data_IF_984073867145
#
_entry.id   IF_984073867145
#
_cell.length_a   1.000
_cell.length_b   1.000
_cell.length_c   1.000
_cell.angle_alpha   90.00
_cell.angle_beta   90.00
_cell.angle_gamma   90.00
#
_symmetry.space_group_name_H-M   'P 1'
#
loop_
_entity.id
_entity.type
_entity.pdbx_description
1 polymer ?
#
# COMPACT_ATOMS: atom_id res chain seq x y z
N UNK A 1 -0.77 -37.56 7.41
CA UNK A 1 -0.66 -36.56 8.99
C UNK A 1 -1.33 -35.28 8.32
N UNK A 2 -2.39 -34.83 9.33
CA UNK A 2 -3.11 -33.87 9.27
C UNK A 2 -2.51 -32.56 9.50
N UNK A 3 -3.19 -32.07 7.96
CA UNK A 3 -2.33 -30.77 8.11
C UNK A 3 -3.29 -29.53 8.76
N UNK A 4 -1.83 -29.40 9.64
CA UNK A 4 -2.26 -28.46 10.90
C UNK A 4 -2.94 -27.26 10.84
N UNK A 5 -4.42 -27.02 10.58
CA UNK A 5 -4.96 -25.68 9.67
C UNK A 5 -4.84 -24.53 10.62
N UNK A 6 -4.24 -23.52 10.67
CA UNK A 6 -4.43 -22.12 10.86
C UNK A 6 -5.26 -21.86 12.21
N UNK A 7 -5.90 -21.32 13.11
CA UNK A 7 -6.52 -20.90 13.79
C UNK A 7 -7.41 -19.89 13.67
N UNK A 8 -8.65 -19.58 13.23
CA UNK A 8 -9.48 -18.69 12.82
C UNK A 8 -9.68 -17.19 14.49
N UNK A 9 -8.87 -16.69 14.51
CA UNK A 9 -8.81 -15.90 15.64
C UNK A 9 -8.95 -14.21 15.25
N UNK A 10 -8.50 -13.89 14.24
CA UNK A 10 -8.67 -12.48 13.40
C UNK A 10 -10.27 -11.94 13.21
N UNK A 11 -10.61 -11.50 14.38
CA UNK A 11 -12.50 -10.59 14.22
C UNK A 11 -11.77 -9.56 13.16
N UNK A 12 -13.09 -8.84 12.93
CA UNK A 12 -13.82 -7.90 12.12
C UNK A 12 -12.99 -6.38 12.65
N UNK A 13 -12.52 -6.13 13.75
CA UNK A 13 -11.96 -5.22 14.44
C UNK A 13 -10.64 -5.53 13.85
N UNK A 14 -10.08 -6.60 14.44
CA UNK A 14 -8.05 -6.90 13.94
C UNK A 14 -8.33 -6.19 12.88
N UNK A 15 -9.08 -7.35 11.80
CA UNK A 15 -8.76 -6.70 10.10
C UNK A 15 -8.92 -5.57 9.69
N UNK A 16 -9.82 -5.01 10.08
CA UNK A 16 -9.92 -3.46 9.75
C UNK A 16 -8.83 -2.53 10.04
N UNK A 17 -8.26 -2.63 11.49
CA UNK A 17 -6.84 -2.14 11.91
C UNK A 17 -6.24 -2.64 11.26
N UNK A 18 -5.50 -4.00 10.88
CA UNK A 18 -4.66 -4.28 9.55
C UNK A 18 -4.95 -3.98 8.68
N UNK A 19 -6.00 -3.70 7.93
CA UNK A 19 -6.29 -3.08 6.44
C UNK A 19 -5.67 -1.60 6.50
N UNK A 20 -6.42 -0.95 7.10
CA UNK A 20 -6.02 0.59 7.77
C UNK A 20 -4.71 0.37 7.77
N UNK A 21 -4.07 -0.11 8.76
CA UNK A 21 -2.32 0.23 8.64
C UNK A 21 -1.66 -0.09 7.40
N UNK A 22 -2.16 -0.95 6.54
CA UNK A 22 -1.12 -0.99 5.04
C UNK A 22 -1.47 -0.35 4.59
N UNK A 23 -2.87 0.52 4.32
CA UNK A 23 -3.38 2.05 3.38
C UNK A 23 -2.60 3.04 3.59
N UNK A 24 -2.88 3.30 5.47
CA UNK A 24 -2.03 4.87 6.38
C UNK A 24 -1.06 4.49 5.91
N UNK A 25 -0.11 3.42 6.10
CA UNK A 25 1.34 3.35 6.72
C UNK A 25 1.84 4.41 6.01
N UNK A 26 3.25 4.15 5.49
CA UNK A 26 4.58 5.02 4.74
C UNK A 26 3.84 5.76 3.49
N UNK A 27 2.43 5.61 3.30
CA UNK A 27 2.36 5.84 1.64
C UNK A 27 1.62 7.63 2.04
N UNK A 28 0.67 7.88 2.57
CA UNK A 28 0.42 9.45 2.98
C UNK A 28 1.58 9.99 3.81
N UNK A 29 2.17 9.20 5.08
CA UNK A 29 3.66 9.97 5.70
C UNK A 29 4.81 10.38 4.52
N UNK A 30 4.96 9.97 3.70
CA UNK A 30 6.12 10.26 2.82
C UNK A 30 5.59 11.11 1.24
N UNK A 31 4.65 10.55 1.16
CA UNK A 31 4.22 10.81 -0.79
C UNK A 31 3.30 12.33 -0.85
N UNK A 32 2.35 12.83 0.42
CA UNK A 32 1.37 14.25 0.16
C UNK A 32 2.45 14.76 -0.03
N UNK A 33 3.61 15.31 0.27
CA UNK A 33 4.24 16.54 -0.50
C UNK A 33 4.88 16.68 -1.82
N UNK A 34 4.89 15.17 -2.28
CA UNK A 34 5.13 14.79 -3.44
C UNK A 34 3.99 14.94 -4.62
N UNK A 35 3.56 14.18 -4.30
CA UNK A 35 1.70 14.76 -4.74
C UNK A 35 1.55 15.62 -5.05
N UNK A 36 1.42 16.74 -3.65
CA UNK A 36 0.97 18.68 -3.87
C UNK A 36 2.10 18.88 -4.70
N UNK A 37 3.24 18.57 -4.65
CA UNK A 37 4.25 18.94 -5.86
C UNK A 37 3.95 18.80 -7.20
N UNK A 38 3.10 17.84 -7.68
CA UNK A 38 3.18 17.57 -9.44
C UNK A 38 1.43 18.30 -9.27
N UNK A 39 0.64 18.22 -8.58
CA UNK A 39 -0.82 18.03 -8.96
C UNK A 39 -1.75 19.99 -8.04
N UNK A 40 -0.25 20.15 -7.33
CA UNK A 40 -0.92 21.08 -6.95
C UNK A 40 -2.30 21.00 -6.09
N UNK A 41 -2.94 22.52 -5.74
CA UNK A 41 -4.42 21.89 -5.06
C UNK A 41 -5.35 21.00 -6.17
N UNK A 42 -4.74 20.60 -7.21
CA UNK A 42 -5.60 19.40 -8.08
C UNK A 42 -5.33 18.27 -7.23
N UNK A 43 -4.62 17.91 -6.27
CA UNK A 43 -3.97 16.69 -5.25
C UNK A 43 -5.34 16.50 -4.83
N UNK A 44 -6.41 16.83 -4.63
CA UNK A 44 -7.37 16.64 -3.47
C UNK A 44 -8.17 15.90 -4.43
N UNK A 45 -8.25 15.94 -6.01
CA UNK A 45 -9.42 15.54 -6.72
C UNK A 45 -8.65 13.92 -7.53
N UNK A 46 -7.13 14.34 -7.26
CA UNK A 46 -5.49 13.19 -7.99
C UNK A 46 -6.07 12.12 -6.88
N UNK A 47 -5.89 12.49 -4.97
CA UNK A 47 -6.47 11.53 -4.23
C UNK A 47 -7.66 10.89 -4.30
N UNK A 48 -8.98 11.15 -4.85
CA UNK A 48 -10.18 10.81 -5.03
C UNK A 48 -10.32 10.09 -6.30
N UNK A 49 -9.65 10.46 -7.13
CA UNK A 49 -9.29 9.65 -8.74
C UNK A 49 -8.60 8.39 -7.74
N UNK A 50 -7.75 8.49 -7.26
CA UNK A 50 -7.05 7.49 -7.21
C UNK A 50 -7.56 6.48 -6.10
N UNK A 51 -8.16 6.64 -5.13
CA UNK A 51 -9.16 6.05 -4.65
C UNK A 51 -10.27 5.38 -4.70
N UNK A 52 -11.18 6.16 -5.67
CA UNK A 52 -12.21 5.57 -6.74
C UNK A 52 -11.14 4.76 -7.72
N UNK A 53 -10.13 4.17 -8.21
CA UNK A 53 -9.35 3.08 -9.16
C UNK A 53 -9.20 1.99 -8.02
N UNK A 54 -9.22 2.56 -6.58
CA UNK A 54 -8.43 1.67 -5.59
C UNK A 54 -9.72 0.58 -5.36
N UNK A 55 -10.83 1.29 -5.23
CA UNK A 55 -12.45 0.80 -4.77
C UNK A 55 -12.64 -0.45 -5.73
N UNK A 56 -13.08 0.02 -7.31
CA UNK A 56 -13.37 -0.83 -7.91
C UNK A 56 -12.72 -2.22 -7.99
N UNK A 57 -11.16 -2.15 -7.81
CA UNK A 57 -10.41 -3.74 -7.50
C UNK A 57 -10.73 -3.89 -6.04
N UNK A 58 -10.97 -3.27 -5.14
CA UNK A 58 -10.95 -3.56 -3.83
C UNK A 58 -12.57 -4.37 -3.70
N UNK A 59 -13.58 -3.63 -4.58
CA UNK A 59 -14.91 -4.72 -4.43
C UNK A 59 -14.53 -6.13 -5.30
N UNK A 60 -13.52 -6.13 -6.33
CA UNK A 60 -13.40 -7.75 -6.74
C UNK A 60 -12.63 -8.35 -6.23
N UNK A 61 -11.54 -7.72 -5.72
CA UNK A 61 -10.97 -8.15 -4.01
C UNK A 61 -11.67 -9.13 -2.98
N UNK A 62 -12.79 -8.25 -2.63
CA UNK A 62 -13.55 -8.47 -1.63
C UNK A 62 -14.53 -10.15 -1.89
N UNK A 63 -15.13 -10.16 -3.22
CA UNK A 63 -16.11 -11.34 -3.83
C UNK A 63 -14.76 -12.51 -3.92
N UNK A 64 -13.53 -12.07 -4.38
CA UNK A 64 -12.92 -13.06 -4.92
C UNK A 64 -12.14 -13.81 -3.44
N UNK A 65 -11.89 -13.35 -2.76
CA UNK A 65 -11.64 -13.54 -1.01
C UNK A 65 -12.71 -14.13 -0.09
N UNK A 66 -13.81 -13.78 -0.81
CA UNK A 66 -15.23 -14.29 -0.06
C UNK A 66 -15.22 -15.99 -0.81
N UNK A 67 -15.10 -16.01 -2.00
CA UNK A 67 -15.29 -17.04 -3.03
C UNK A 67 -13.90 -17.93 -2.69
N UNK A 68 -12.92 -17.86 -2.67
CA UNK A 68 -11.73 -18.19 -1.93
C UNK A 68 -10.59 -18.02 -0.79
N UNK A 69 -11.03 -18.20 0.12
CA UNK A 69 -10.44 -17.89 1.32
C UNK A 69 -9.23 -18.43 1.92
N UNK A 70 -7.73 -18.40 1.01
CA UNK A 70 -6.80 -18.98 1.23
C UNK A 70 -5.68 -17.93 1.48
N UNK A 71 -4.91 -18.03 1.54
CA UNK A 71 -3.55 -16.73 2.26
C UNK A 71 -2.47 -17.08 0.96
N UNK A 72 -2.75 -17.97 -0.38
CA UNK A 72 -2.09 -17.28 -1.51
C UNK A 72 -2.92 -16.37 -2.23
N UNK A 73 -3.95 -15.85 -2.10
CA UNK A 73 -5.25 -15.30 -2.89
C UNK A 73 -4.90 -14.86 -4.03
N UNK A 74 -3.82 -14.00 -5.07
CA UNK A 74 -4.12 -13.70 -6.08
C UNK A 74 -3.32 -14.28 -6.92
N UNK A 75 -2.68 -15.63 -6.58
CA UNK A 75 -2.08 -16.30 -7.66
C UNK A 75 -2.96 -17.18 -7.76
N UNK A 76 -4.10 -17.81 -7.28
CA UNK A 76 -5.38 -18.25 -7.05
C UNK A 76 -6.14 -18.01 -8.00
N UNK A 77 -6.17 -16.53 -7.28
CA UNK A 77 -7.52 -15.45 -8.32
C UNK A 77 -7.13 -16.21 -9.92
N UNK A 78 -5.88 -15.55 -10.15
CA UNK A 78 -5.43 -15.95 -11.60
C UNK A 78 -5.73 -17.20 -12.07
N UNK A 79 -4.90 -18.39 -11.41
CA UNK A 79 -5.01 -19.52 -12.00
C UNK A 79 -6.47 -20.10 -12.02
N UNK A 80 -7.48 -19.77 -11.57
CA UNK A 80 -9.00 -20.18 -11.48
C UNK A 80 -9.72 -19.20 -12.50
N UNK A 81 -9.18 -17.88 -12.97
CA UNK A 81 -10.19 -16.95 -13.50
C UNK A 81 -9.55 -17.14 -14.91
N UNK A 82 -8.31 -17.56 -15.37
CA UNK A 82 -7.61 -17.53 -16.81
C UNK A 82 -6.96 -18.85 -17.22
N UNK A 83 -7.05 -19.49 -15.91
CA UNK A 83 -6.29 -21.18 -15.93
C UNK A 83 -5.00 -21.52 -16.82
N UNK A 84 -4.05 -20.01 -16.42
CA UNK A 84 -2.46 -20.48 -16.95
C UNK A 84 -1.65 -20.35 -16.03
N UNK A 85 -0.84 -21.55 -15.66
CA UNK A 85 -0.09 -21.83 -15.02
C UNK A 85 1.58 -20.67 -15.08
N UNK A 86 1.64 -20.24 -16.19
CA UNK A 86 2.64 -19.37 -16.42
C UNK A 86 2.06 -17.57 -16.31
N UNK A 87 1.12 -17.29 -16.22
CA UNK A 87 0.23 -16.19 -15.87
C UNK A 87 0.46 -15.93 -14.26
N UNK A 88 0.28 -16.77 -14.13
CA UNK A 88 0.12 -17.17 -12.06
C UNK A 88 1.37 -17.17 -11.49
N UNK A 89 3.00 -17.46 -12.18
CA UNK A 89 3.86 -17.89 -12.01
C UNK A 89 4.47 -15.66 -12.52
N UNK A 90 4.28 -15.31 -13.55
CA UNK A 90 4.16 -14.00 -13.37
C UNK A 90 3.87 -12.96 -12.86
N UNK A 91 2.02 -13.14 -12.25
CA UNK A 91 1.76 -11.95 -11.41
C UNK A 91 2.77 -12.51 -10.12
N UNK A 92 2.75 -13.80 -9.56
CA UNK A 92 3.39 -13.92 -8.25
C UNK A 92 4.17 -13.27 -8.09
N UNK A 93 5.71 -13.15 -8.93
CA UNK A 93 6.65 -12.60 -9.06
C UNK A 93 6.35 -11.06 -9.55
N UNK A 94 5.57 -10.67 -9.74
CA UNK A 94 5.06 -8.74 -10.03
C UNK A 94 4.36 -8.58 -8.86
N UNK A 95 4.32 -9.43 -8.08
CA UNK A 95 3.77 -8.77 -6.42
C UNK A 95 4.80 -8.93 -5.79
N UNK A 96 5.88 -9.84 -5.90
CA UNK A 96 7.09 -9.93 -5.07
C UNK A 96 7.77 -8.84 -5.42
N UNK A 97 8.14 -8.27 -6.37
CA UNK A 97 9.01 -7.34 -7.19
C UNK A 97 8.32 -6.08 -6.78
N UNK A 98 7.19 -5.77 -6.66
CA UNK A 98 6.13 -4.53 -6.38
C UNK A 98 6.35 -4.64 -5.02
N UNK A 99 6.22 -5.42 -3.94
CA UNK A 99 6.50 -5.42 -2.68
C UNK A 99 7.96 -4.99 -2.17
N UNK A 100 8.80 -5.28 -2.98
CA UNK A 100 10.27 -4.91 -2.88
C UNK A 100 10.74 -3.25 -2.86
N UNK A 101 10.29 -3.47 -4.46
CA UNK A 101 10.12 -1.94 -4.42
C UNK A 101 9.67 -0.82 -3.54
N UNK A 102 8.08 -1.22 -2.49
CA UNK A 102 7.20 -0.35 -2.02
C UNK A 102 8.13 -0.49 -0.80
N UNK A 103 8.89 -1.40 0.10
CA UNK A 103 9.68 -1.37 0.85
C UNK A 103 10.97 -0.08 0.31
N UNK A 104 11.31 -0.06 -0.78
CA UNK A 104 12.93 0.55 -1.22
C UNK A 104 12.00 1.75 -1.10
N UNK A 105 11.11 2.40 -1.54
CA UNK A 105 9.78 3.47 -1.41
C UNK A 105 10.01 3.95 0.39
N UNK A 106 9.72 3.16 0.98
CA UNK A 106 8.91 3.09 2.23
C UNK A 106 10.93 3.58 3.06
N UNK A 107 11.85 2.89 2.85
CA UNK A 107 13.27 3.27 3.66
C UNK A 107 13.37 4.47 2.99
N UNK A 108 13.82 4.83 2.02
CA UNK A 108 13.33 6.32 1.61
C UNK A 108 12.48 7.33 2.32
N UNK A 109 11.59 7.05 2.15
CA UNK A 109 11.13 8.20 3.35
C UNK A 109 11.33 7.88 4.98
N UNK A 110 11.78 6.83 5.33
CA UNK A 110 12.63 6.25 6.82
C UNK A 110 13.77 7.28 6.87
N UNK A 111 14.42 7.86 6.03
CA UNK A 111 15.26 8.74 5.75
C UNK A 111 15.13 10.16 5.95
N UNK A 112 14.35 10.69 5.49
CA UNK A 112 13.60 12.01 5.56
C UNK A 112 13.23 12.54 7.30
N UNK A 113 12.27 11.36 7.80
CA UNK A 113 12.11 11.60 9.08
C UNK A 113 12.96 11.01 10.22
N UNK A 114 14.48 10.39 9.94
CA UNK A 114 15.77 10.76 10.39
C UNK A 114 15.96 11.51 10.99
N UNK A 115 16.33 11.98 9.66
CA UNK A 115 16.99 13.31 9.67
C UNK A 115 16.56 14.82 10.27
N UNK A 116 15.30 14.65 11.07
CA UNK A 116 15.14 15.34 11.49
C UNK A 116 15.69 14.97 13.12
N UNK A 117 16.12 14.38 13.54
CA UNK A 117 17.07 13.98 14.70
C UNK A 117 18.39 14.16 14.56
N UNK A 118 19.33 13.30 13.89
CA UNK A 118 20.51 13.10 13.42
C UNK A 118 20.64 13.39 12.34
N UNK A 119 21.67 13.60 11.15
CA UNK A 119 21.66 13.95 9.95
C UNK A 119 23.19 12.38 9.48
N UNK A 120 22.78 11.54 8.97
CA UNK A 120 23.39 10.54 8.54
C UNK A 120 23.62 10.57 7.37
N UNK A 121 24.65 10.04 6.53
CA UNK A 121 24.30 9.33 4.70
C UNK A 121 23.39 9.19 4.65
N UNK A 122 22.50 9.25 3.64
CA UNK A 122 21.08 8.58 3.48
C UNK A 122 21.34 7.14 3.12
N UNK A 123 22.12 6.66 2.36
CA UNK A 123 22.92 5.41 1.82
C UNK A 123 22.80 4.35 2.75
N UNK A 124 23.72 4.83 3.57
CA UNK A 124 24.26 3.87 4.44
C UNK A 124 22.79 3.81 5.79
N UNK A 125 22.22 4.84 5.90
CA UNK A 125 20.75 4.60 6.84
C UNK A 125 19.97 3.89 6.29
N UNK A 126 19.28 3.80 4.57
CA UNK A 126 19.12 2.87 4.48
C UNK A 126 19.44 1.61 4.05
N UNK A 127 20.67 0.96 4.09
CA UNK A 127 21.17 0.05 3.88
C UNK A 127 21.21 -0.68 5.21
N UNK A 128 21.63 0.02 6.42
CA UNK A 128 21.45 -0.74 7.50
C UNK A 128 20.18 -0.89 8.17
N UNK A 129 19.47 0.09 8.40
CA UNK A 129 17.46 -0.05 8.16
C UNK A 129 17.26 -1.20 7.44
N UNK A 130 17.63 -1.56 5.99
CA UNK A 130 16.94 -3.16 5.37
C UNK A 130 18.16 -4.23 6.00
N UNK A 131 19.14 -3.65 6.88
CA UNK A 131 19.79 -4.99 7.18
C UNK A 131 19.03 -5.72 8.63
N UNK A 132 18.38 -4.63 9.06
CA UNK A 132 18.03 -5.09 10.77
C UNK A 132 16.53 -5.33 10.31
N UNK A 133 15.72 -4.77 9.12
CA UNK A 133 14.96 -5.70 8.75
C UNK A 133 14.91 -6.88 8.42
N UNK A 134 15.61 -6.99 7.62
CA UNK A 134 15.92 -8.56 6.70
C UNK A 134 16.33 -9.05 8.49
N UNK A 135 17.70 -8.73 9.04
CA UNK A 135 17.22 -9.61 10.53
C UNK A 135 16.22 -9.94 11.08
N UNK A 136 15.72 -9.37 11.50
CA UNK A 136 14.02 -8.84 12.34
C UNK A 136 13.60 -10.45 11.34
N UNK A 137 13.32 -10.34 10.19
CA UNK A 137 12.37 -11.55 9.49
C UNK A 137 12.76 -12.63 9.71
N UNK A 138 14.60 -12.73 9.74
CA UNK A 138 14.95 -14.24 9.59
C UNK A 138 14.63 -14.84 11.25
N UNK A 139 14.69 -13.91 11.82
CA UNK A 139 14.56 -14.39 13.64
C UNK A 139 13.19 -15.17 13.96
N UNK A 140 12.00 -14.62 12.45
CA UNK A 140 10.63 -15.18 12.82
C UNK A 140 10.04 -14.63 13.83
N UNK A 141 10.40 -12.97 13.80
CA UNK A 141 9.20 -12.36 14.55
C UNK A 141 7.57 -12.88 13.60
N UNK A 142 6.78 -13.21 14.54
CA UNK A 142 5.61 -13.23 14.31
C UNK A 142 4.70 -11.97 13.79
N UNK A 143 4.38 -11.43 12.99
CA UNK A 143 3.86 -9.94 12.65
C UNK A 143 2.38 -10.39 13.15
N UNK A 144 2.62 -10.45 14.53
CA UNK A 144 0.88 -10.77 15.10
C UNK A 144 -0.21 -9.32 14.71
N UNK A 145 -0.88 -9.85 14.02
CA UNK A 145 -2.23 -8.89 13.50
C UNK A 145 -2.18 -8.00 14.39
N UNK A 146 -1.77 -8.28 15.82
CA UNK A 146 -2.59 -7.46 16.94
C UNK A 146 -1.34 -6.38 17.35
N UNK A 147 -0.16 -6.62 17.09
CA UNK A 147 1.22 -5.61 16.68
C UNK A 147 0.79 -4.48 15.82
N UNK A 148 0.44 -5.24 14.20
CA UNK A 148 0.12 -4.21 12.98
C UNK A 148 -0.67 -3.27 13.76
N UNK A 149 -1.79 -4.47 14.08
CA UNK A 149 -2.94 -3.06 14.32
C UNK A 149 -2.44 -2.28 15.73
N UNK A 150 -1.97 -2.58 17.09
CA UNK A 150 -1.19 -1.42 17.63
C UNK A 150 -0.33 -0.19 17.03
N UNK A 151 0.14 -0.46 15.90
CA UNK A 151 1.17 0.21 15.09
C UNK A 151 0.14 1.17 14.58
N UNK A 152 -0.84 1.00 13.51
CA UNK A 152 -1.63 1.20 12.89
C UNK A 152 -2.89 2.27 14.01
N UNK A 153 -2.38 1.78 15.14
CA UNK A 153 -3.38 3.29 15.87
C UNK A 153 -2.45 4.35 16.46
N UNK A 154 -1.24 3.87 16.14
CA UNK A 154 -0.33 4.88 16.22
C UNK A 154 0.08 5.85 14.98
N UNK A 155 -0.03 5.17 13.81
CA UNK A 155 0.12 6.28 12.89
C UNK A 155 -1.51 6.63 12.77
N UNK A 156 -2.64 6.17 12.95
CA UNK A 156 -4.03 6.86 12.78
C UNK A 156 -4.14 8.13 14.00
N UNK A 157 -3.27 8.01 15.04
CA UNK A 157 -3.06 9.18 16.30
C UNK A 157 -2.01 10.52 15.70
N UNK A 158 -1.30 9.82 14.58
CA UNK A 158 -0.56 11.12 14.19
C UNK A 158 -1.22 11.69 13.36
N UNK A 159 -1.82 10.94 12.12
CA UNK A 159 -2.91 11.60 11.45
C UNK A 159 -3.88 12.66 11.74
N UNK A 160 -4.20 11.86 13.03
CA UNK A 160 -5.33 12.93 14.05
C UNK A 160 -4.88 13.88 14.78
N UNK A 161 -3.43 14.06 15.03
CA UNK A 161 -3.11 15.07 15.27
C UNK A 161 -2.46 16.12 14.76
N UNK A 162 -2.21 15.94 13.32
CA UNK A 162 -1.83 16.46 12.25
C UNK A 162 -3.01 17.28 11.86
N UNK A 163 -4.61 16.95 11.92
CA UNK A 163 -5.46 17.25 11.91
C UNK A 163 -6.06 18.01 13.04
N UNK A 164 -5.59 17.42 13.78
CA UNK A 164 -6.32 18.75 15.17
C UNK A 164 -5.77 20.22 15.44
N UNK A 165 -4.45 19.91 15.01
CA UNK A 165 -3.63 21.26 15.27
C UNK A 165 -4.09 22.02 14.13
N UNK A 166 -4.23 21.50 12.48
CA UNK A 166 -4.51 22.37 11.58
C UNK A 166 -6.15 22.73 11.25
N UNK A 167 -6.82 22.12 12.62
CA UNK A 167 -8.86 22.32 11.90
C UNK A 167 -8.69 23.33 11.87
N UNK A 168 -8.55 24.94 12.51
CA UNK A 168 -8.86 26.20 12.11
C UNK A 168 -8.77 26.02 10.75
N UNK A 169 -7.46 25.70 10.17
CA UNK A 169 -7.18 25.76 8.33
C UNK A 169 -8.42 25.25 7.61
N UNK A 170 -8.81 24.03 8.25
CA UNK A 170 -9.94 23.28 7.69
C UNK A 170 -10.99 24.18 7.36
N UNK A 171 -11.78 24.92 8.72
CA UNK A 171 -13.00 25.49 8.53
C UNK A 171 -12.93 26.35 7.97
N UNK A 172 -11.51 27.22 7.94
CA UNK A 172 -11.38 28.72 7.36
C UNK A 172 -10.29 28.86 6.38
N UNK A 173 -10.63 27.59 5.29
CA UNK A 173 -9.82 27.25 4.11
C UNK A 173 -10.17 28.74 2.84
N UNK A 174 -8.50 29.62 2.96
CA UNK A 174 -8.60 30.77 2.37
C UNK A 174 -8.44 30.68 0.69
N UNK A 175 -8.38 29.00 0.64
CA UNK A 175 -7.99 28.77 -0.76
C UNK A 175 -9.60 28.94 -1.60
N UNK A 176 -9.65 29.87 -2.73
CA UNK A 176 -10.67 29.47 -3.62
C UNK A 176 -11.22 28.37 -3.73
N UNK A 177 -12.84 27.91 -3.57
CA UNK A 177 -13.02 26.62 -4.25
C UNK A 177 -12.67 26.43 -5.59
N UNK A 178 -12.45 27.21 -6.32
CA UNK A 178 -12.52 27.13 -7.63
C UNK A 178 -11.28 27.10 -8.29
N UNK A 179 -10.12 27.22 -7.54
CA UNK A 179 -8.62 26.56 -7.57
C UNK A 179 -8.92 25.12 -7.37
N UNK A 180 -10.14 24.38 -7.03
CA UNK A 180 -9.89 22.78 -6.62
C UNK A 180 -10.55 22.06 -8.36
N UNK A 181 -10.91 22.83 -8.89
CA UNK A 181 -11.68 22.78 -9.85
C UNK A 181 -11.33 22.92 -10.86
N UNK A 182 -10.90 21.61 -11.77
CA UNK A 182 -10.13 21.96 -12.89
C UNK A 182 -10.56 22.20 -14.16
N UNK A 183 -10.56 22.86 -14.90
CA UNK A 183 -10.87 23.53 -16.15
C UNK A 183 -11.01 22.76 -16.83
N UNK A 184 -10.79 21.37 -17.04
CA UNK A 184 -11.03 20.07 -17.42
C UNK A 184 -10.44 20.66 -19.29
N UNK A 185 -8.98 21.40 -19.52
CA UNK A 185 -8.36 21.20 -20.38
C UNK A 185 -7.22 19.97 -20.17
N UNK A 186 -6.34 19.46 -20.89
CA UNK A 186 -5.40 18.73 -21.25
C UNK A 186 -4.35 18.80 -20.40
N UNK A 187 -3.61 19.92 -19.82
CA UNK A 187 -2.76 20.82 -18.78
C UNK A 187 -2.95 20.50 -17.35
N UNK A 188 -4.90 20.54 -17.11
CA UNK A 188 -5.37 20.20 -15.45
C UNK A 188 -5.74 19.00 -15.87
N UNK A 189 -5.93 17.63 -17.09
CA UNK A 189 -5.89 16.50 -16.52
C UNK A 189 -4.82 15.63 -16.64
N UNK A 190 -3.59 16.07 -17.57
CA UNK A 190 -2.87 15.32 -17.14
C UNK A 190 -1.87 15.34 -16.07
N UNK A 191 -1.60 16.69 -15.10
CA UNK A 191 -1.61 16.75 -13.63
C UNK A 191 -2.55 16.16 -12.97
N UNK A 192 -3.41 15.82 -12.94
CA UNK A 192 -4.50 15.18 -12.16
C UNK A 192 -4.37 13.74 -12.50
N UNK A 193 -3.86 13.48 -13.28
CA UNK A 193 -3.94 11.71 -13.48
C UNK A 193 -2.18 11.32 -12.95
N UNK A 194 -1.34 12.57 -13.40
CA UNK A 194 0.17 12.12 -13.06
C UNK A 194 0.14 11.85 -11.50
N UNK A 195 -0.37 13.02 -10.68
CA UNK A 195 -1.00 13.10 -9.13
C UNK A 195 -1.71 12.12 -8.67
N UNK A 196 -2.55 11.86 -9.28
CA UNK A 196 -3.17 10.22 -8.97
C UNK A 196 -2.55 9.34 -9.22
N UNK A 197 -1.77 8.50 -10.12
CA UNK A 197 -0.98 7.83 -9.98
C UNK A 197 0.43 7.73 -9.20
N UNK A 198 0.44 8.73 -8.61
CA UNK A 198 1.66 8.45 -7.31
C UNK A 198 0.59 8.39 -6.63
N UNK A 199 0.03 9.14 -5.99
CA UNK A 199 -1.28 9.27 -5.03
C UNK A 199 -1.92 7.49 -4.58
N UNK A 200 -2.04 7.05 -5.96
CA UNK A 200 -2.54 5.54 -6.05
C UNK A 200 -1.42 4.84 -4.98
N UNK A 201 -0.48 4.78 -5.08
CA UNK A 201 0.84 4.28 -4.11
C UNK A 201 0.22 4.27 -2.10
N UNK A 202 -0.81 5.37 -2.28
CA UNK A 202 -0.82 5.58 -0.85
C UNK A 202 -2.14 5.10 -0.51
N UNK A 203 -2.85 4.01 -1.30
CA UNK A 203 -3.93 3.11 -1.75
C UNK A 203 -3.40 1.48 -1.52
N UNK A 204 -2.19 1.27 -1.70
CA UNK A 204 -1.80 -0.30 -1.72
C UNK A 204 -1.71 -0.60 -0.60
N UNK A 205 -2.40 -1.60 -0.38
CA UNK A 205 -2.31 -2.59 0.80
C UNK A 205 -3.54 -3.07 1.29
N UNK A 206 -4.49 -2.67 0.70
CA UNK A 206 -5.47 -3.59 1.24
C UNK A 206 -5.82 -4.97 0.61
N UNK A 207 -5.15 -5.03 -1.06
CA UNK A 207 -4.91 -6.44 -0.88
C UNK A 207 -4.35 -7.82 -0.23
N UNK A 208 -2.97 -6.95 0.53
CA UNK A 208 -2.51 -7.28 1.47
C UNK A 208 -3.43 -8.50 2.63
N UNK A 209 -4.79 -7.58 2.99
CA UNK A 209 -5.44 -8.27 3.83
C UNK A 209 -6.14 -10.22 3.30
N UNK A 210 -5.81 -10.11 2.28
CA UNK A 210 -6.59 -11.49 1.62
C UNK A 210 -5.43 -12.33 1.69
N UNK A 211 -4.32 -12.14 1.97
CA UNK A 211 -3.15 -13.38 2.51
C UNK A 211 -3.45 -13.58 3.92
N UNK A 212 -4.05 -12.79 5.13
CA UNK A 212 -4.36 -13.65 6.27
C UNK A 212 -5.80 -14.00 6.19
N UNK A 213 -6.60 -14.30 5.11
CA UNK A 213 -8.01 -15.33 4.88
C UNK A 213 -8.20 -16.48 5.62
N UNK A 214 -7.19 -17.58 5.78
CA UNK A 214 -7.34 -18.77 6.33
C UNK A 214 -7.66 -17.91 7.75
N UNK A 215 -7.29 -17.29 8.96
CA UNK A 215 -7.16 -16.61 10.23
C UNK A 215 -8.11 -15.90 10.55
N UNK A 216 -8.92 -15.23 9.90
CA UNK A 216 -10.60 -14.61 9.98
C UNK A 216 -11.13 -15.35 9.77
N UNK A 217 -12.06 -14.64 11.29
CA UNK A 217 -12.96 -15.41 11.62
C UNK A 217 -14.60 -14.79 10.32
N UNK A 218 -15.19 -15.63 9.86
CA UNK A 218 -16.25 -15.01 9.00
C UNK A 218 -16.02 -14.68 7.52
N UNK A 219 -15.30 -15.07 6.99
CA UNK A 219 -14.66 -14.20 6.01
C UNK A 219 -15.20 -13.37 4.80
N UNK A 220 -16.27 -14.19 4.62
CA UNK A 220 -17.68 -13.59 3.73
C UNK A 220 -18.21 -12.57 4.17
N UNK A 221 -18.22 -12.66 5.62
CA UNK A 221 -18.79 -11.11 6.18
C UNK A 221 -17.73 -9.74 6.66
N UNK A 222 -16.83 -10.42 6.99
CA UNK A 222 -15.95 -9.57 7.63
C UNK A 222 -14.81 -8.65 6.55
N UNK A 223 -14.56 -9.26 5.34
CA UNK A 223 -14.14 -9.19 4.66
C UNK A 223 -14.42 -7.77 3.40
N UNK A 224 -15.48 -8.06 3.17
CA UNK A 224 -16.39 -6.91 2.60
C UNK A 224 -16.73 -5.74 3.20
N UNK A 225 -16.88 -5.57 4.23
CA UNK A 225 -17.18 -4.57 5.32
C UNK A 225 -15.40 -4.15 5.70
N UNK A 226 -14.57 -4.64 5.55
CA UNK A 226 -13.39 -4.20 6.44
C UNK A 226 -11.98 -3.31 5.34
N UNK A 227 -12.28 -4.00 4.08
CA UNK A 227 -11.80 -3.66 2.91
C UNK A 227 -12.70 -2.03 2.67
N UNK A 228 -14.01 -2.12 2.44
CA UNK A 228 -14.60 -0.31 1.83
C UNK A 228 -14.40 0.55 3.25
N UNK A 229 -14.54 0.10 4.30
CA UNK A 229 -14.06 0.91 5.73
C UNK A 229 -12.99 0.92 5.68
N UNK A 230 -12.19 0.80 5.33
CA UNK A 230 -10.55 1.19 5.73
C UNK A 230 -10.31 1.53 4.52
N UNK A 231 -10.97 1.49 3.00
CA UNK A 231 -10.34 2.60 1.77
C UNK A 231 -11.34 4.07 2.33
N UNK A 232 -12.62 3.88 2.70
CA UNK A 232 -13.35 5.46 2.78
C UNK A 232 -12.55 5.66 4.44
N UNK A 233 -12.31 5.49 4.85
CA UNK A 233 -11.57 6.00 6.56
C UNK A 233 -10.29 6.98 5.85
N UNK A 234 -9.46 5.97 5.09
CA UNK A 234 -7.80 6.38 4.73
C UNK A 234 -8.02 7.31 3.43
N UNK A 235 -9.54 7.54 2.42
CA UNK A 235 -9.86 8.61 2.07
C UNK A 235 -9.95 9.44 2.39
N UNK A 236 -11.32 9.96 3.65
CA UNK A 236 -11.39 10.89 4.30
C UNK A 236 -10.34 11.36 4.95
N UNK A 237 -9.22 10.90 5.33
CA UNK A 237 -7.75 11.05 6.89
C UNK A 237 -6.91 11.83 5.50
N UNK A 238 -6.99 11.22 4.21
CA UNK A 238 -6.15 11.67 3.03
C UNK A 238 -6.91 13.55 2.50
N UNK A 239 -7.87 13.27 2.82
CA UNK A 239 -8.44 14.61 1.94
C UNK A 239 -8.34 15.74 3.06
N UNK A 240 -8.59 14.97 4.70
CA UNK A 240 -8.34 16.17 5.50
C UNK A 240 -6.73 17.03 5.65
N UNK A 241 -5.21 15.78 5.19
CA UNK A 241 -4.47 16.44 6.10
C UNK A 241 -4.13 16.80 4.10
N UNK A 242 -4.40 16.93 3.41
CA UNK A 242 -4.35 17.81 2.05
C UNK A 242 -4.94 19.52 2.64
N UNK A 243 -6.06 19.14 2.68
CA UNK A 243 -6.78 20.70 3.74
C UNK A 243 -5.75 21.05 4.37
N UNK A 244 -5.61 20.60 5.35
CA UNK A 244 -4.29 21.25 6.30
C UNK A 244 -3.13 21.34 5.96
N UNK A 245 -2.22 20.23 4.78
CA UNK A 245 -1.20 20.89 4.19
C UNK A 245 -1.37 22.22 3.55
N UNK A 246 -2.41 22.77 2.64
CA UNK A 246 -2.45 23.53 1.59
C UNK A 246 -2.79 24.75 2.49
N UNK A 247 -2.95 25.03 4.15
CA UNK A 247 -3.24 26.14 4.71
C UNK A 247 -2.09 26.38 5.18
N UNK A 248 -0.91 25.21 5.48
CA UNK A 248 0.21 25.16 6.47
C UNK A 248 1.42 25.67 6.03
N UNK A 249 1.82 25.18 5.02
CA UNK A 249 2.77 25.23 4.27
C UNK A 249 2.59 25.51 2.35
N UNK A 250 3.41 26.17 1.88
CA UNK A 250 3.37 26.27 -0.33
C UNK A 250 3.79 24.89 -0.23
N UNK A 251 3.17 25.36 -1.31
CA UNK A 251 3.51 23.97 -2.50
C UNK A 251 4.93 23.57 -2.75
N UNK A 252 5.37 24.88 -2.79
CA UNK A 252 6.35 24.21 -3.03
C UNK A 252 8.01 23.98 -1.44
N UNK A 253 7.12 24.70 -0.68
CA UNK A 253 8.02 23.71 0.67
C UNK A 253 7.02 21.98 0.97
N UNK A 254 6.34 21.83 0.62
CA UNK A 254 5.74 20.77 0.17
C UNK A 254 6.48 19.76 0.02
N UNK A 255 6.81 20.22 -1.92
CA UNK A 255 7.01 19.53 -2.72
C UNK A 255 8.65 19.21 -2.68
N UNK A 256 9.60 20.23 -1.46
CA UNK A 256 10.84 19.79 -1.50
C UNK A 256 11.05 18.85 0.10
N UNK A 257 9.76 19.13 0.81
CA UNK A 257 9.99 18.23 2.24
C UNK A 257 10.42 16.91 1.52
N UNK A 258 11.17 16.23 3.12
CA UNK A 258 11.72 15.11 2.59
C UNK A 258 10.84 13.86 4.17
N UNK A 259 10.14 15.10 5.05
CA UNK A 259 9.08 14.72 6.41
C UNK A 259 8.32 15.79 6.27
N UNK A 260 7.19 15.86 5.28
CA UNK A 260 6.20 16.61 5.20
C UNK A 260 5.34 16.66 6.56
N UNK A 261 5.03 15.81 7.52
CA UNK A 261 4.52 16.15 8.68
C UNK A 261 4.90 16.80 9.79
N UNK A 262 6.06 16.50 9.91
CA UNK A 262 7.23 16.94 10.61
C UNK A 262 7.38 18.60 10.41
N UNK A 263 7.56 18.70 9.12
CA UNK A 263 7.41 20.16 8.41
C UNK A 263 6.21 21.36 9.06
N UNK A 264 4.58 20.67 8.89
CA UNK A 264 3.46 20.77 9.18
C UNK A 264 3.43 20.75 11.26
N UNK A 265 3.48 20.29 11.13
CA UNK A 265 3.25 20.37 13.05
C UNK A 265 4.66 20.93 13.45
N UNK A 266 5.65 21.32 12.90
CA UNK A 266 6.43 22.48 13.50
C UNK A 266 6.03 24.17 13.21
N UNK A 267 5.39 24.00 11.86
CA UNK A 267 4.55 25.14 11.41
C UNK A 267 3.38 25.78 12.15
N UNK A 268 2.44 24.74 12.52
CA UNK A 268 1.17 24.64 12.93
C UNK A 268 1.93 24.88 14.99
N UNK A 269 2.61 24.24 15.36
CA UNK A 269 2.73 24.18 16.86
C UNK A 269 3.68 24.95 16.98
N UNK A 270 4.74 25.26 16.58
CA UNK A 270 6.38 25.84 16.64
C UNK A 270 7.14 24.97 17.55
N UNK A 271 6.77 23.68 18.11
CA UNK A 271 7.60 23.34 18.59
C UNK A 271 8.54 22.19 17.56
N UNK A 272 8.90 21.13 18.09
CA UNK A 272 9.89 20.30 17.40
C UNK A 272 9.03 19.17 17.39
N UNK A 273 9.34 18.53 16.29
CA UNK A 273 8.44 17.53 15.43
C UNK A 273 9.01 16.54 15.85
N UNK A 274 9.59 16.23 17.19
CA UNK A 274 9.82 14.79 17.70
C UNK A 274 8.94 13.59 17.65
N UNK A 275 7.56 13.89 18.35
CA UNK A 275 6.14 12.56 18.35
C UNK A 275 6.28 12.76 17.06
N UNK A 276 5.60 13.32 16.01
CA UNK A 276 5.23 13.29 14.98
C UNK A 276 6.69 12.45 14.24
N UNK A 277 7.88 12.82 14.02
CA UNK A 277 8.91 12.22 13.43
C UNK A 277 9.31 11.07 13.78
N UNK A 278 8.42 10.46 14.52
CA UNK A 278 8.83 8.95 15.70
C UNK A 278 7.64 8.45 15.13
N UNK A 279 6.22 8.70 14.98
CA UNK A 279 5.20 8.28 14.21
C UNK A 279 5.66 8.12 13.10
N UNK A 280 5.80 9.10 12.45
CA UNK A 280 6.01 8.44 10.72
C UNK A 280 7.59 7.38 10.54
N UNK A 281 8.17 7.48 11.54
CA UNK A 281 9.50 6.21 11.33
C UNK A 281 8.64 4.87 11.98
N UNK A 282 8.27 4.79 12.88
CA UNK A 282 7.23 3.66 13.15
C UNK A 282 6.23 3.23 11.73
N UNK A 283 5.62 4.03 11.17
CA UNK A 283 4.86 3.66 10.08
C UNK A 283 5.90 3.16 9.20
N UNK A 284 6.66 4.06 9.17
CA UNK A 284 7.66 3.54 7.40
C UNK A 284 8.41 1.57 8.29
N UNK A 285 8.81 1.77 8.98
CA UNK A 285 9.60 0.29 9.48
C UNK A 285 8.37 -0.76 9.54
N UNK A 286 6.93 -0.18 10.21
CA UNK A 286 6.09 -1.11 9.57
C UNK A 286 6.08 -2.00 8.27
N UNK A 287 5.42 -0.90 7.62
CA UNK A 287 5.07 -1.26 5.78
C UNK A 287 6.22 -1.67 5.67
N UNK A 288 7.27 -1.54 6.00
CA UNK A 288 8.79 -2.02 4.95
C UNK A 288 8.97 -3.56 5.75
N UNK A 289 8.88 -3.46 6.83
CA UNK A 289 9.13 -5.07 7.32
C UNK A 289 7.62 -6.04 7.10
N UNK A 290 6.71 -5.48 6.63
CA UNK A 290 5.88 -6.53 5.90
C UNK A 290 6.15 -6.77 4.77
N UNK A 291 6.19 -6.28 3.73
CA UNK A 291 7.04 -6.22 2.59
C UNK A 291 7.67 -7.19 2.28
N UNK A 292 9.06 -7.45 3.61
CA UNK A 292 10.12 -8.58 3.12
C UNK A 292 10.15 -9.57 3.44
N UNK A 293 8.73 -9.58 4.33
CA UNK A 293 8.20 -11.12 5.04
C UNK A 293 7.31 -11.48 3.58
N UNK A 294 6.57 -10.52 2.99
CA UNK A 294 5.52 -11.08 2.12
C UNK A 294 6.39 -11.79 1.25
N UNK A 295 7.16 -10.75 -0.01
CA UNK A 295 8.00 -10.82 -0.75
C UNK A 295 8.71 -12.26 -0.35
N UNK A 296 9.10 -12.50 0.55
CA UNK A 296 10.34 -13.34 1.04
C UNK A 296 9.23 -14.85 0.94
N UNK A 297 7.81 -14.88 1.52
CA UNK A 297 7.03 -16.20 1.22
C UNK A 297 6.72 -16.32 -0.15
N UNK A 298 6.52 -15.09 -0.88
CA UNK A 298 6.53 -15.56 -2.27
C UNK A 298 7.37 -16.07 -2.90
N UNK A 299 8.09 -15.78 -2.73
CA UNK A 299 9.37 -16.55 -3.54
C UNK A 299 9.93 -18.08 -3.17
N UNK A 300 9.39 -18.03 -1.45
CA UNK A 300 9.45 -19.65 -1.14
C UNK A 300 8.02 -20.35 -1.21
N UNK A 301 7.24 -20.06 -1.39
CA UNK A 301 5.86 -20.88 -1.99
C UNK A 301 6.35 -20.95 -3.39
N UNK A 302 6.38 -19.82 -4.02
CA UNK A 302 6.95 -20.34 -5.20
C UNK A 302 8.34 -21.43 -5.92
N UNK A 303 9.29 -21.55 -4.82
CA UNK A 303 9.96 -22.50 -5.15
C UNK A 303 9.35 -23.60 -4.56
N UNK A 304 8.76 -23.80 -3.77
CA UNK A 304 7.86 -24.77 -3.07
C UNK A 304 7.18 -25.58 -4.16
N UNK A 305 6.55 -24.60 -5.15
CA UNK A 305 5.25 -25.47 -6.32
C UNK A 305 6.23 -25.05 -7.26
N UNK A 306 7.80 -25.42 -7.07
CA UNK A 306 8.58 -25.81 -8.51
C UNK A 306 8.70 -24.58 -9.44
N UNK A 307 8.11 -23.10 -9.38
CA UNK A 307 7.85 -22.37 -9.87
C UNK A 307 9.17 -21.19 -9.94
N UNK A 308 9.84 -21.63 -8.98
CA UNK A 308 11.17 -20.89 -8.41
C UNK A 308 12.14 -21.99 -8.48
N UNK A 309 13.99 -21.52 -8.29
CA UNK A 309 14.47 -22.26 -8.08
C UNK A 309 14.49 -22.89 -6.75
N UNK A 310 14.70 -24.58 -6.57
CA UNK A 310 14.30 -24.79 -5.54
C UNK A 310 15.25 -24.71 -4.33
N UNK A 311 16.74 -24.02 -4.30
CA UNK A 311 17.30 -23.37 -3.52
C UNK A 311 16.70 -22.60 -1.91
N UNK A 312 15.96 -21.85 -2.95
CA UNK A 312 14.88 -21.03 -2.34
C UNK A 312 13.71 -21.47 -1.29
N UNK A 313 13.84 -22.38 -1.60
CA UNK A 313 12.06 -24.06 -0.90
C UNK A 313 12.82 -23.97 0.54
N UNK A 314 13.95 -23.72 0.56
CA UNK A 314 14.87 -24.36 2.22
C UNK A 314 14.67 -23.62 3.56
N UNK A 315 13.77 -24.10 4.43
CA UNK A 315 13.45 -23.31 5.60
C UNK A 315 14.48 -23.91 6.98
N UNK A 316 14.77 -22.73 7.64
CA UNK A 316 15.62 -22.99 8.48
C UNK A 316 15.21 -23.84 9.48
N UNK A 317 15.34 -24.59 10.20
CA UNK A 317 15.27 -25.28 11.48
C UNK A 317 15.31 -24.98 12.73
N UNK A 318 16.09 -23.81 12.81
CA UNK A 318 16.10 -22.94 14.10
C UNK A 318 14.60 -21.97 14.24
N UNK A 319 15.33 -20.92 12.85
CA UNK A 319 14.03 -19.91 13.05
C UNK A 319 12.76 -20.37 12.61
N UNK A 320 12.41 -21.94 11.59
CA UNK A 320 11.30 -21.74 10.68
C UNK A 320 11.20 -20.41 9.51
N UNK A 321 12.15 -19.77 9.33
CA UNK A 321 11.59 -19.24 8.11
C UNK A 321 12.65 -19.40 6.99
N UNK A 322 12.07 -18.85 5.61
CA UNK A 322 12.91 -19.03 4.28
C UNK A 322 14.04 -18.09 4.47
N UNK A 323 15.27 -18.35 5.08
CA UNK A 323 16.49 -17.22 5.38
C UNK A 323 16.62 -16.91 3.88
N UNK A 324 17.13 -17.56 3.16
CA UNK A 324 17.68 -17.73 1.36
C UNK A 324 16.96 -16.31 0.73
N UNK A 325 15.25 -16.95 0.35
CA UNK A 325 14.48 -16.32 0.25
C UNK A 325 14.27 -14.75 0.79
N UNK A 326 14.54 -14.87 2.08
CA UNK A 326 14.58 -13.30 2.84
C UNK A 326 16.18 -12.68 2.56
N UNK A 327 17.01 -12.99 2.14
CA UNK A 327 18.04 -12.60 1.98
C UNK A 327 18.27 -11.78 0.62
N UNK A 328 17.63 -13.38 -0.23
CA UNK A 328 17.41 -12.89 -1.47
C UNK A 328 16.66 -10.72 -1.94
N UNK A 329 15.10 -10.95 -0.88
CA UNK A 329 14.32 -10.01 -0.59
C UNK A 329 15.47 -8.52 -0.52
N UNK A 330 16.02 -8.89 0.64
CA UNK A 330 16.81 -7.39 1.24
C UNK A 330 17.65 -7.17 0.34
N UNK A 331 18.61 -8.24 -0.69
CA UNK A 331 19.38 -7.66 -1.61
C UNK A 331 18.57 -6.63 -3.02
N UNK A 332 17.37 -7.24 -3.09
CA UNK A 332 16.56 -6.44 -4.33
C UNK A 332 16.70 -5.40 -3.78
N UNK A 333 15.91 -5.42 -2.39
CA UNK A 333 15.35 -3.39 -1.96
C UNK A 333 16.63 -2.50 -1.46
N UNK A 334 17.56 -3.32 -1.55
CA UNK A 334 19.30 -2.54 -1.07
C UNK A 334 19.28 -1.85 -2.39
N UNK A 335 19.15 -2.81 -3.46
CA UNK A 335 19.93 -2.28 -5.24
C UNK A 335 18.71 -1.32 -5.12
N UNK A 336 17.58 -1.34 -4.96
CA UNK A 336 16.67 -0.62 -5.32
C UNK A 336 16.32 0.67 -4.53
N UNK A 337 16.30 0.87 -3.11
CA UNK A 337 16.51 1.60 -2.62
C UNK A 337 18.06 2.95 -3.12
N UNK A 338 18.97 2.21 -3.57
CA UNK A 338 20.25 3.19 -3.81
C UNK A 338 20.36 3.45 -4.90
N UNK A 339 19.57 2.83 -6.12
CA UNK A 339 19.44 2.96 -7.37
C UNK A 339 18.51 4.53 -7.92
N UNK A 340 17.30 4.11 -7.22
CA UNK A 340 16.24 4.58 -7.53
C UNK A 340 15.81 5.77 -6.80
N UNK A 341 15.11 7.04 -6.78
CA UNK A 341 14.84 7.87 -5.94
C UNK A 341 13.32 7.60 -5.49
N UNK A 342 12.63 8.30 -4.25
CA UNK A 342 11.83 7.93 -3.85
C UNK A 342 9.85 8.28 -4.51
N UNK A 343 9.84 8.91 -5.22
CA UNK A 343 9.20 9.31 -6.88
C UNK A 343 9.01 7.99 -7.84
N UNK A 344 10.13 7.53 -8.36
CA UNK A 344 10.63 7.18 -8.93
C UNK A 344 9.91 5.41 -8.84
N UNK A 345 10.34 4.84 -7.19
CA UNK A 345 10.24 3.66 -6.70
C UNK A 345 8.85 3.70 -6.22
N UNK A 346 8.11 4.71 -5.72
CA UNK A 346 6.69 4.71 -5.88
C UNK A 346 5.55 4.67 -7.14
N UNK A 347 6.46 5.26 -7.82
CA UNK A 347 5.36 5.20 -9.53
C UNK A 347 5.74 3.97 -10.07
N UNK A 348 6.54 3.38 -10.02
CA UNK A 348 6.81 1.90 -10.28
C UNK A 348 6.21 1.28 -9.75
N UNK A 349 6.41 0.98 -8.29
CA UNK A 349 5.21 0.33 -7.35
C UNK A 349 3.66 0.17 -7.74
N UNK A 350 3.30 1.19 -7.73
CA UNK A 350 2.15 1.33 -8.55
C UNK A 350 1.62 1.12 -10.00
N UNK A 351 2.95 1.13 -10.70
CA UNK A 351 2.15 0.48 -12.28
C UNK A 351 2.70 -0.54 -11.69
N UNK A 352 3.26 -1.82 -10.97
CA UNK A 352 3.24 -2.78 -11.10
C UNK A 352 1.70 -3.23 -10.51
N UNK A 353 1.45 -2.79 -9.63
CA UNK A 353 0.29 -3.17 -9.10
C UNK A 353 -1.20 -3.14 -9.86
N UNK A 354 -1.24 -2.29 -10.35
CA UNK A 354 -2.20 -1.69 -11.35
C UNK A 354 -2.11 -2.33 -12.65
N UNK A 355 -1.20 -3.20 -12.86
CA UNK A 355 -1.31 -4.54 -13.86
C UNK A 355 -1.88 -5.81 -13.02
N UNK A 356 -1.08 -6.04 -11.74
CA UNK A 356 -1.77 -7.00 -11.06
C UNK A 356 -3.40 -6.81 -10.92
N UNK A 357 -3.72 -5.80 -10.39
CA UNK A 357 -5.48 -5.52 -10.14
C UNK A 357 -6.29 -5.57 -11.56
N UNK A 358 -5.15 -5.34 -12.56
CA UNK A 358 -6.33 -5.62 -13.82
C UNK A 358 -6.53 -6.53 -14.07
N UNK A 359 -5.40 -7.68 -14.06
CA UNK A 359 -5.53 -9.35 -14.13
C UNK A 359 -6.28 -9.99 -13.04
N UNK A 360 -6.49 -9.56 -11.84
CA UNK A 360 -8.01 -9.82 -10.85
C UNK A 360 -8.70 -9.36 -11.40
N UNK A 361 -9.43 -7.81 -11.79
CA UNK A 361 -10.29 -8.05 -12.28
C UNK A 361 -10.57 -8.77 -13.59
N UNK A 362 -9.87 -9.36 -14.57
CA UNK A 362 -10.00 -9.91 -15.18
C UNK A 362 -10.46 -11.74 -14.97
N UNK A 363 -9.36 -12.16 -14.00
CA UNK A 363 -10.28 -12.62 -13.10
C UNK A 363 -11.57 -13.18 -12.95
N UNK A 364 -11.88 -12.43 -12.11
CA UNK A 364 -13.46 -12.28 -11.78
C UNK A 364 -14.20 -12.09 -12.61
N UNK A 365 -14.13 -11.37 -13.97
CA UNK A 365 -15.10 -11.64 -14.99
C UNK A 365 -14.91 -13.00 -15.59
N UNK A 366 -13.90 -13.37 -15.98
CA UNK A 366 -14.00 -14.97 -16.20
C UNK A 366 -14.44 -15.97 -15.24
N UNK A 367 -14.36 -15.67 -14.20
CA UNK A 367 -15.01 -16.56 -13.20
C UNK A 367 -16.32 -16.57 -13.46
N UNK A 368 -16.90 -15.41 -13.41
CA UNK A 368 -18.56 -14.98 -13.12
C UNK A 368 -18.89 -15.46 -14.41
N UNK A 369 -18.60 -15.34 -15.47
CA UNK A 369 -18.88 -16.20 -16.82
C UNK A 369 -18.70 -17.50 -17.08
N UNK A 370 -17.95 -18.17 -16.58
CA UNK A 370 -17.77 -19.66 -16.12
C UNK A 370 -18.01 -20.48 -15.33
N UNK A 371 -18.57 -20.23 -14.57
CA UNK A 371 -19.07 -20.67 -13.32
C UNK A 371 -20.22 -20.50 -12.58
N UNK A 372 -20.97 -21.50 -11.77
CA UNK A 372 -22.47 -21.62 -10.96
C UNK A 372 -21.91 -20.51 -9.70
N UNK A 373 -22.44 -19.72 -9.39
CA UNK A 373 -22.33 -18.42 -8.52
C UNK A 373 -22.26 -19.16 -7.45
N UNK A 374 -21.59 -19.21 -6.51
CA UNK A 374 -22.19 -20.17 -5.20
C UNK A 374 -22.61 -19.48 -4.07
N UNK A 375 -23.73 -19.90 -3.53
CA UNK A 375 -24.66 -19.38 -2.41
C UNK A 375 -23.57 -18.99 -0.89
N UNK A 376 -24.18 -18.03 -0.29
CA UNK A 376 -23.43 -17.55 0.74
C UNK A 376 -22.19 -16.44 0.30
N UNK A 377 -22.11 -16.18 -0.89
CA UNK A 377 -20.90 -15.04 -0.80
C UNK A 377 -21.44 -14.23 -1.43
N UNK A 378 -20.65 -12.85 -1.28
CA UNK A 378 -21.23 -11.53 -1.89
C UNK A 378 -21.06 -11.25 -3.33
N UNK A 379 -21.41 -11.09 -3.87
CA UNK A 379 -21.81 -10.74 -5.61
C UNK A 379 -21.76 -9.25 -5.55
N UNK A 380 -20.24 -9.04 -6.48
CA UNK A 380 -20.87 -7.99 -7.24
C UNK A 380 -21.04 -7.92 -8.35
N UNK A 381 -21.91 -6.52 -8.84
CA UNK A 381 -22.26 -6.42 -10.39
C UNK A 381 -21.20 -6.61 -11.28
N UNK A 382 -21.30 -7.44 -12.68
CA UNK A 382 -20.43 -7.77 -13.75
C UNK A 382 -19.95 -6.38 -14.23
N UNK A 383 -20.36 -5.17 -13.85
CA UNK A 383 -19.63 -4.06 -14.53
C UNK A 383 -18.71 -3.62 -13.80
N UNK A 384 -18.70 -3.76 -12.68
CA UNK A 384 -18.00 -3.19 -11.31
C UNK A 384 -16.46 -3.62 -11.53
N UNK A 385 -16.21 -5.25 -11.89
CA UNK A 385 -14.88 -5.40 -12.59
C UNK A 385 -14.15 -4.74 -14.06
N UNK A 386 -15.41 -4.65 -14.54
CA UNK A 386 -15.26 -4.33 -15.94
C UNK A 386 -14.70 -2.88 -15.67
N UNK A 387 -15.15 -2.36 -14.70
CA UNK A 387 -14.90 -0.77 -14.66
C UNK A 387 -13.64 -0.22 -14.06
N UNK A 388 -13.35 -1.45 -13.33
CA UNK A 388 -11.96 -1.58 -12.47
C UNK A 388 -10.85 -1.76 -13.42
N UNK A 389 -10.70 -2.48 -14.44
CA UNK A 389 -10.20 -2.38 -15.45
C UNK A 389 -9.60 -1.38 -16.58
N UNK A 390 -11.17 -0.81 -16.61
CA UNK A 390 -10.95 0.26 -17.38
C UNK A 390 -10.62 1.40 -16.55
N UNK A 391 -10.65 1.48 -15.45
CA UNK A 391 -10.06 2.95 -14.37
C UNK A 391 -8.40 2.22 -14.34
N UNK A 392 -7.90 1.30 -14.05
CA UNK A 392 -6.49 1.11 -13.86
C UNK A 392 -5.62 0.90 -15.37
N UNK A 393 -5.99 0.96 -16.64
CA UNK A 393 -5.42 0.72 -17.68
C UNK A 393 -5.72 2.54 -18.31
N UNK A 394 -6.82 3.03 -17.85
CA UNK A 394 -6.85 4.32 -18.09
C UNK A 394 -6.28 4.94 -17.20
N UNK A 395 -5.37 5.24 -16.14
CA UNK A 395 -4.80 5.39 -15.11
C UNK A 395 -3.48 5.40 -15.38
N UNK A 396 -2.98 4.12 -15.91
CA UNK A 396 -1.73 3.78 -16.91
C UNK A 396 -1.52 4.89 -18.50
N UNK A 397 -2.43 4.89 -19.01
CA UNK A 397 -2.33 5.51 -20.34
C UNK A 397 -2.19 6.63 -19.82
N UNK A 398 -3.36 7.45 -19.28
CA UNK A 398 -2.71 8.37 -19.44
C UNK A 398 -1.48 9.54 -18.86
N UNK A 399 -0.97 8.69 -17.91
CA UNK A 399 0.02 8.93 -16.94
C UNK A 399 0.99 9.05 -18.31
N UNK A 400 1.41 7.77 -18.89
CA UNK A 400 2.14 7.61 -20.05
C UNK A 400 1.94 8.85 -21.15
N UNK A 401 0.85 9.49 -21.43
CA UNK A 401 0.77 9.95 -22.53
C UNK A 401 0.80 11.50 -22.01
N UNK A 402 1.34 11.92 -20.32
CA UNK A 402 1.73 12.82 -19.46
C UNK A 402 2.75 12.99 -19.37
N UNK A 403 4.33 12.30 -19.69
CA UNK A 403 5.27 12.00 -19.20
C UNK A 403 6.33 12.56 -20.91
#
# INVERSE_FOLDING_TARGET
MSKIKLSREVGFVLLLLYGMGNILGAGIYVLVGKVIGIAGYFSVVAFVLASIVALFTALSYMELASRYPVSAGVAVYIQEGVGSRNLSIGVGLLIAIAGLVSCATLVNGFVGYFNQFVQINPELLMTLLIIILVAISIKGIKASVIVVSLLTLIEVFGLLMIIYYGFDGIINVKISFSEFIPKFDFSDISVIFLGAFLAFYAFIGFEDMVNIAEEVKDPSKAYPKAIILALATSTFLYILILLVSFDTLSIEELKNSNAPFADIYKKLTGKDPVIISIIGMFAVINGALVQIIMASRIVYGMAVKGWFPSYFSEVSARTKTPIKATLLAGSITISFALLFDLVSLASFSSLLILIVFTLVNVSLIRIKSSTIQPQGVIQIPLWVPWFGVLCNVLLVLMTLSAI
#
